data_IF_459934674596
#
_entry.id   IF_459934674596
#
_cell.length_a   1.000
_cell.length_b   1.000
_cell.length_c   1.000
_cell.angle_alpha   90.00
_cell.angle_beta   90.00
_cell.angle_gamma   90.00
#
_symmetry.space_group_name_H-M   'P 1'
#
loop_
_entity.id
_entity.type
_entity.pdbx_description
1 polymer ?
#
# COMPACT_ATOMS: atom_id res chain seq x y z
N UNK A 1 -0.07 -18.79 -4.57
CA UNK A 1 -1.03 -17.10 -5.13
C UNK A 1 -0.20 -16.41 -4.22
N UNK A 2 0.07 -15.34 -4.68
CA UNK A 2 -0.21 -14.10 -3.98
C UNK A 2 -1.19 -12.92 -4.64
N UNK A 3 -1.30 -11.64 -3.83
CA UNK A 3 -2.16 -10.70 -4.38
C UNK A 3 -0.69 -9.54 -4.66
N UNK A 4 -0.14 -8.87 -5.49
CA UNK A 4 0.44 -8.29 -5.72
C UNK A 4 0.20 -6.55 -6.53
N UNK A 5 0.49 -5.26 -5.83
CA UNK A 5 -0.23 -4.74 -6.73
C UNK A 5 1.25 -4.18 -7.89
N UNK A 6 0.48 -3.44 -9.46
CA UNK A 6 0.66 -3.21 -10.22
C UNK A 6 2.30 -2.45 -10.53
N UNK A 7 2.83 -2.65 -11.43
CA UNK A 7 3.68 -3.65 -11.92
C UNK A 7 3.76 -4.67 -12.03
N UNK A 8 3.28 -5.95 -12.43
CA UNK A 8 3.84 -7.20 -11.77
C UNK A 8 5.12 -7.45 -12.57
N UNK A 9 5.75 -8.16 -11.96
CA UNK A 9 6.74 -8.57 -12.48
C UNK A 9 6.72 -9.75 -13.60
N UNK A 10 6.69 -9.44 -14.79
CA UNK A 10 6.46 -10.83 -15.96
C UNK A 10 7.45 -11.15 -16.02
N UNK A 11 8.70 -11.52 -15.72
CA UNK A 11 9.71 -12.14 -15.64
C UNK A 11 9.33 -13.66 -14.81
N UNK A 12 9.27 -13.19 -13.67
CA UNK A 12 9.16 -14.66 -12.58
C UNK A 12 7.83 -14.82 -12.37
N UNK A 13 6.43 -13.94 -12.72
CA UNK A 13 5.11 -14.48 -12.49
C UNK A 13 4.27 -14.91 -13.25
N UNK A 14 3.45 -14.98 -13.83
CA UNK A 14 2.35 -15.33 -14.40
C UNK A 14 1.03 -14.56 -13.41
N UNK A 15 0.37 -13.75 -13.94
CA UNK A 15 -0.55 -13.15 -13.23
C UNK A 15 -2.15 -13.21 -14.19
N UNK A 16 -3.35 -12.14 -13.32
CA UNK A 16 -4.65 -12.14 -13.67
C UNK A 16 -4.76 -10.74 -13.05
N UNK A 17 -5.21 -9.57 -13.95
CA UNK A 17 -5.41 -8.55 -13.01
C UNK A 17 -7.00 -8.58 -12.55
N UNK A 18 -7.02 -8.20 -11.35
CA UNK A 18 -8.73 -8.36 -10.38
C UNK A 18 -9.58 -6.88 -10.70
N UNK A 19 -10.40 -6.66 -10.99
CA UNK A 19 -11.05 -5.70 -11.61
C UNK A 19 -11.44 -4.92 -10.02
N UNK A 20 -10.25 -4.76 -9.14
CA UNK A 20 -10.21 -3.51 -7.87
C UNK A 20 -9.11 -3.12 -8.13
N UNK A 21 -9.16 -1.67 -7.17
CA UNK A 21 -7.90 -1.14 -7.19
C UNK A 21 -7.81 -0.40 -5.32
N UNK A 22 -6.27 -0.58 -4.89
CA UNK A 22 -6.85 0.01 -4.02
C UNK A 22 -5.76 1.77 -4.04
N UNK A 23 -5.99 2.82 -3.03
CA UNK A 23 -6.12 3.68 -2.54
C UNK A 23 -4.70 3.84 -1.61
N UNK A 24 -3.47 4.79 -2.25
CA UNK A 24 -2.61 5.17 -1.37
C UNK A 24 -3.39 6.75 0.02
N UNK A 25 -2.69 6.15 0.72
CA UNK A 25 -2.86 7.30 2.08
C UNK A 25 -1.82 7.23 3.25
N UNK A 26 -2.17 7.81 4.02
CA UNK A 26 -1.47 8.05 5.69
C UNK A 26 -2.72 7.39 6.77
N UNK A 27 -1.54 6.31 7.24
CA UNK A 27 -2.23 5.42 8.54
C UNK A 27 -1.13 6.61 9.30
N UNK A 28 -2.49 7.09 10.58
CA UNK A 28 -1.35 7.79 11.71
C UNK A 28 -2.80 7.59 12.57
N UNK A 29 -2.22 7.68 14.20
CA UNK A 29 -3.03 7.84 15.16
C UNK A 29 -4.48 9.44 15.05
N UNK A 30 -5.99 8.74 15.78
CA UNK A 30 -6.67 9.52 15.67
C UNK A 30 -6.37 10.67 16.37
N UNK A 31 -5.58 11.25 17.34
CA UNK A 31 -5.46 11.91 18.01
C UNK A 31 -4.28 13.14 17.20
N UNK A 32 -3.36 12.45 16.12
CA UNK A 32 -2.95 13.46 15.25
C UNK A 32 -3.70 14.81 14.58
N UNK A 33 -2.65 15.58 14.83
CA UNK A 33 -3.92 17.08 14.27
C UNK A 33 -3.98 16.89 12.57
N UNK A 34 -3.23 15.71 11.61
CA UNK A 34 -3.76 15.68 10.50
C UNK A 34 -4.83 14.82 10.16
N UNK A 35 -5.44 14.02 11.42
CA UNK A 35 -6.15 13.29 11.83
C UNK A 35 -7.85 13.97 11.17
N UNK A 36 -7.94 15.10 11.25
CA UNK A 36 -9.09 16.16 11.19
C UNK A 36 -9.16 16.30 9.70
N UNK A 37 -8.43 16.43 8.96
CA UNK A 37 -8.64 16.11 7.58
C UNK A 37 -9.34 15.03 6.66
N UNK A 38 -9.85 15.44 5.78
CA UNK A 38 -10.38 14.30 5.18
C UNK A 38 -9.64 13.43 3.59
N UNK A 39 -8.55 14.39 3.28
CA UNK A 39 -7.67 13.98 2.62
C UNK A 39 -6.32 14.03 3.00
N UNK A 40 -5.13 14.09 2.36
CA UNK A 40 -3.79 14.50 2.79
C UNK A 40 -2.82 14.87 1.72
N UNK A 41 -2.35 16.42 1.54
CA UNK A 41 -2.08 16.37 0.23
C UNK A 41 -0.27 16.31 0.01
N UNK A 42 0.38 16.86 -0.89
CA UNK A 42 1.48 16.60 -0.67
C UNK A 42 2.46 17.73 0.18
N UNK A 43 1.90 18.91 0.53
CA UNK A 43 2.32 19.79 1.32
C UNK A 43 2.15 19.36 2.86
N UNK A 44 1.31 18.67 2.70
CA UNK A 44 0.77 18.21 4.42
C UNK A 44 1.90 17.14 5.21
N UNK A 45 2.57 16.61 4.14
CA UNK A 45 4.34 15.48 3.94
C UNK A 45 5.06 16.19 4.55
N UNK A 46 5.28 17.70 4.39
CA UNK A 46 6.47 17.89 4.36
C UNK A 46 6.53 18.60 5.85
N UNK A 47 8.17 17.74 6.45
CA UNK A 47 8.20 17.85 7.53
C UNK A 47 8.30 16.59 8.41
N UNK A 48 7.11 16.08 8.16
CA UNK A 48 6.44 14.97 9.27
C UNK A 48 8.07 13.44 9.22
N UNK A 49 7.71 13.07 9.93
CA UNK A 49 8.93 11.65 9.92
C UNK A 49 7.63 10.69 9.80
N UNK A 50 8.20 10.28 8.15
CA UNK A 50 7.46 9.24 8.00
C UNK A 50 7.87 7.84 7.40
N UNK A 51 6.88 7.01 8.01
CA UNK A 51 7.27 5.62 7.73
C UNK A 51 7.41 4.89 5.90
N UNK A 52 7.88 4.64 5.48
CA UNK A 52 7.49 4.32 4.55
C UNK A 52 8.25 2.51 4.08
N UNK A 53 7.31 2.31 2.76
CA UNK A 53 7.87 0.88 2.59
C UNK A 53 9.24 0.69 1.70
N UNK A 54 9.94 -0.25 1.89
CA UNK A 54 11.25 -0.49 1.17
C UNK A 54 11.17 -1.12 0.09
N UNK A 55 9.87 -1.33 -0.70
CA UNK A 55 9.69 -1.67 -2.50
C UNK A 55 10.06 -0.56 -3.06
N UNK A 56 11.16 -0.66 -4.25
CA UNK A 56 11.12 0.67 -5.10
C UNK A 56 10.13 1.03 -5.96
N UNK A 57 9.10 -0.06 -5.83
CA UNK A 57 7.79 0.43 -6.85
C UNK A 57 7.29 1.08 -6.04
N UNK A 58 6.84 0.62 -4.94
CA UNK A 58 7.03 1.86 -4.12
C UNK A 58 7.05 3.24 -4.10
N UNK A 59 8.21 2.95 -4.14
CA UNK A 59 9.15 4.59 -3.88
C UNK A 59 8.75 5.25 -4.92
N UNK A 60 8.92 4.27 -6.38
CA UNK A 60 8.83 5.28 -7.69
C UNK A 60 7.23 5.98 -7.84
N UNK A 61 6.34 4.81 -7.38
CA UNK A 61 5.07 5.34 -7.56
C UNK A 61 4.64 6.48 -6.53
N UNK A 62 5.26 6.69 -5.41
CA UNK A 62 4.97 8.27 -4.58
C UNK A 62 5.90 9.23 -5.01
N UNK A 63 7.04 9.01 -5.65
CA UNK A 63 7.82 9.60 -6.22
C UNK A 63 7.16 10.62 -7.36
N UNK A 64 6.50 9.99 -8.41
CA UNK A 64 5.73 10.45 -9.28
C UNK A 64 4.35 11.27 -8.56
N UNK A 65 3.74 10.67 -7.55
CA UNK A 65 2.56 11.64 -7.08
C UNK A 65 3.38 12.97 -5.71
N UNK A 66 4.43 12.85 -5.96
CA UNK A 66 5.29 14.31 -5.07
C UNK A 66 6.12 14.78 -6.31
N UNK A 67 5.77 14.85 -8.00
CA UNK A 67 6.78 15.10 -8.46
C UNK A 67 7.99 15.50 -8.41
N UNK A 68 8.93 14.43 -7.70
CA UNK A 68 10.21 14.59 -7.38
C UNK A 68 10.10 14.83 -6.30
N UNK A 69 9.73 15.52 -5.32
CA UNK A 69 9.86 15.98 -4.00
C UNK A 69 10.43 14.40 -3.40
N UNK A 70 10.28 13.22 -3.08
CA UNK A 70 10.14 12.30 -2.33
C UNK A 70 11.72 12.36 -1.48
N UNK A 71 12.71 12.67 -2.71
CA UNK A 71 13.78 12.23 -1.53
C UNK A 71 14.35 14.02 -0.60
N UNK A 72 13.13 14.84 -0.73
CA UNK A 72 13.22 15.62 0.50
C UNK A 72 12.35 15.23 1.32
N UNK A 73 11.50 14.12 1.78
CA UNK A 73 10.70 13.73 2.55
C UNK A 73 12.04 13.33 3.86
N UNK A 74 11.05 13.61 4.81
CA UNK A 74 11.53 13.21 6.36
C UNK A 74 11.89 11.79 6.68
N UNK A 75 12.23 10.87 5.68
CA UNK A 75 11.95 9.36 6.28
C UNK A 75 12.50 8.96 7.12
N UNK A 76 11.67 8.67 8.67
CA UNK A 76 12.69 8.01 9.75
C UNK A 76 12.35 6.71 9.55
N UNK A 77 11.60 6.00 8.94
CA UNK A 77 11.94 4.58 8.72
C UNK A 77 11.01 3.67 8.04
N UNK A 78 11.85 2.57 7.45
CA UNK A 78 11.01 1.74 6.32
C UNK A 78 10.68 0.10 6.70
N UNK A 79 9.36 -0.02 6.63
CA UNK A 79 9.28 -1.56 6.53
C UNK A 79 8.98 -2.21 5.22
N UNK A 80 8.68 -3.69 5.46
CA UNK A 80 8.66 -4.71 4.60
C UNK A 80 7.14 -4.99 4.57
N UNK A 81 6.70 -4.81 6.23
CA UNK A 81 5.27 -5.62 6.92
C UNK A 81 4.94 -3.86 7.23
N UNK A 82 3.71 -3.84 6.91
CA UNK A 82 2.86 -2.47 7.41
C UNK A 82 2.36 -2.95 8.68
N UNK A 83 2.49 -4.22 9.23
CA UNK A 83 2.21 -4.69 10.53
C UNK A 83 2.85 -3.70 11.99
N UNK A 84 4.39 -3.79 11.00
CA UNK A 84 5.37 -3.66 12.15
C UNK A 84 5.18 -2.14 11.91
N UNK A 85 4.69 -1.41 10.62
CA UNK A 85 5.00 0.16 11.04
C UNK A 85 3.57 0.61 11.39
N UNK A 86 2.57 -0.41 11.62
CA UNK A 86 1.51 0.23 12.13
C UNK A 86 1.83 0.44 13.51
N UNK A 87 2.75 -0.33 14.55
CA UNK A 87 3.09 -0.56 15.83
C UNK A 87 3.98 0.60 16.08
N UNK A 88 4.55 1.22 15.23
CA UNK A 88 5.70 2.51 15.48
C UNK A 88 4.76 3.58 14.88
N UNK A 89 3.61 3.69 14.34
CA UNK A 89 2.54 4.70 14.48
C UNK A 89 1.63 4.51 15.61
N UNK A 90 1.65 3.61 16.25
CA UNK A 90 0.44 3.68 17.19
C UNK A 90 1.37 4.41 18.73
N UNK A 91 2.69 3.79 18.59
CA UNK A 91 4.02 4.47 19.74
C UNK A 91 4.17 5.75 19.26
N UNK A 92 3.98 6.50 18.47
CA UNK A 92 3.99 7.89 18.11
C UNK A 92 5.01 7.99 17.27
N UNK A 93 5.91 6.94 16.67
CA UNK A 93 6.80 6.95 15.39
C UNK A 93 6.96 7.89 14.91
N UNK A 94 5.73 8.45 14.32
CA UNK A 94 5.83 8.65 12.56
C UNK A 94 4.36 8.35 12.38
N UNK A 95 4.12 8.94 10.93
CA UNK A 95 2.78 8.84 9.87
C UNK A 95 3.44 7.05 8.45
N UNK A 96 2.45 6.87 8.67
CA UNK A 96 3.02 5.50 7.20
C UNK A 96 1.94 6.04 6.60
N UNK A 97 3.15 5.92 5.27
CA UNK A 97 2.41 5.96 4.28
C UNK A 97 2.16 4.54 3.15
N UNK A 98 1.22 4.21 3.16
CA UNK A 98 0.39 2.64 3.18
C UNK A 98 -0.85 2.81 2.29
N UNK A 99 -1.44 1.91 1.70
CA UNK A 99 -2.47 1.42 1.14
C UNK A 99 -3.34 1.08 2.15
N UNK A 100 -5.44 1.94 1.99
CA UNK A 100 -5.89 1.35 2.24
C UNK A 100 -6.80 0.15 2.77
N UNK A 101 -7.01 -0.07 3.87
CA UNK A 101 -7.26 -1.42 4.30
C UNK A 101 -6.60 -2.77 4.53
N UNK A 102 -5.52 -2.06 4.59
CA UNK A 102 -4.15 -3.06 5.12
C UNK A 102 -3.95 -3.40 6.47
N UNK A 103 -4.47 -2.20 7.22
CA UNK A 103 -4.67 -2.70 9.26
C UNK A 103 -5.94 -1.78 9.19
N UNK A 104 -6.75 -3.14 9.97
CA UNK A 104 -7.77 -2.34 10.30
C UNK A 104 -7.92 -1.60 11.50
N UNK A 105 -8.24 -0.09 11.11
CA UNK A 105 -8.92 0.92 11.56
C UNK A 105 -9.87 1.09 12.91
N UNK A 106 -11.12 0.00 12.82
CA UNK A 106 -12.39 0.21 13.20
C UNK A 106 -11.76 -0.42 14.93
N UNK A 107 -11.98 0.46 15.99
CA UNK A 107 -12.07 0.29 16.82
C UNK A 107 -10.31 0.21 17.68
N UNK A 108 -9.83 1.09 17.11
CA UNK A 108 -8.32 0.97 16.59
C UNK A 108 -8.05 2.69 17.30
N UNK A 109 -7.10 2.73 17.95
CA UNK A 109 -5.81 3.95 18.25
C UNK A 109 -5.78 4.92 17.06
N UNK A 110 -5.79 4.21 15.43
CA UNK A 110 -5.38 4.64 14.42
C UNK A 110 -6.50 4.84 13.70
N UNK A 111 -6.26 6.23 12.64
CA UNK A 111 -7.28 6.18 10.96
C UNK A 111 -6.49 6.05 10.17
N UNK A 112 -7.15 6.02 9.04
CA UNK A 112 -6.57 5.84 7.49
C UNK A 112 -7.19 7.41 6.94
N UNK A 113 -6.05 8.00 6.49
CA UNK A 113 -6.81 9.22 5.16
C UNK A 113 -6.13 9.36 4.03
N UNK A 114 -7.05 9.15 2.87
CA UNK A 114 -6.07 8.70 1.43
C UNK A 114 -5.39 10.59 0.99
N UNK A 115 -4.54 9.88 0.32
CA UNK A 115 -4.07 10.92 -0.72
C UNK A 115 -4.80 11.73 -1.36
N UNK A 116 -4.38 13.41 -2.00
CA UNK A 116 -4.88 13.88 -2.60
C UNK A 116 -3.92 14.99 -2.97
N UNK A 117 -3.96 14.88 -4.78
CA UNK A 117 -4.36 14.33 -5.98
C UNK A 117 -4.26 12.45 -5.52
N UNK A 118 -6.01 12.04 -5.99
CA UNK A 118 -5.64 10.61 -5.62
C UNK A 118 -5.10 9.69 -5.88
N UNK A 119 -4.43 8.80 -5.40
CA UNK A 119 -3.23 7.79 -6.32
C UNK A 119 -3.90 6.66 -6.13
N UNK A 120 -4.21 6.22 -6.91
CA UNK A 120 -4.51 4.28 -7.06
C UNK A 120 -3.55 3.64 -7.30
N UNK A 121 -3.58 2.14 -7.04
CA UNK A 121 -3.08 1.23 -7.68
C UNK A 121 -4.03 -0.36 -8.72
N UNK A 122 -3.99 -0.61 -9.27
CA UNK A 122 -4.43 -2.47 -9.55
C UNK A 122 -3.50 -3.08 -8.80
N UNK A 123 -4.52 -4.48 -8.66
CA UNK A 123 -4.13 -5.18 -7.97
C UNK A 123 -4.10 -6.75 -9.14
N UNK A 124 -3.01 -7.63 -8.89
CA UNK A 124 -2.74 -8.44 -9.73
C UNK A 124 -2.87 -9.83 -8.89
N UNK A 125 -3.92 -10.77 -9.17
CA UNK A 125 -3.25 -12.60 -8.77
C UNK A 125 -2.18 -12.84 -9.41
N UNK A 126 -1.47 -13.00 -8.28
CA UNK A 126 0.07 -13.52 -9.03
C UNK A 126 0.55 -15.18 -8.48
N UNK A 127 1.30 -15.79 -9.38
CA UNK A 127 1.77 -17.07 -9.11
C UNK A 127 3.02 -17.24 -10.22
N UNK A 128 3.86 -17.78 -9.17
CA UNK A 128 5.17 -18.42 -9.70
C UNK A 128 4.70 -19.16 -11.35
N UNK A 129 5.66 -18.00 -12.14
CA UNK A 129 5.63 -19.30 -13.67
C UNK A 129 6.10 -20.61 -13.93
N UNK A 130 5.33 -21.22 -14.53
CA UNK A 130 5.37 -23.11 -14.52
C UNK A 130 5.32 -23.60 -13.57
N UNK A 131 4.56 -22.77 -12.70
CA UNK A 131 3.96 -23.88 -11.09
C UNK A 131 3.23 -24.51 -11.29
N UNK A 132 3.27 -25.95 -11.04
CA UNK A 132 2.75 -26.88 -11.16
C UNK A 132 1.52 -27.00 -10.01
N UNK A 133 0.62 -27.20 -10.65
CA UNK A 133 -1.13 -26.77 -9.38
C UNK A 133 -1.41 -28.38 -9.15
N UNK A 134 -1.52 -28.01 -7.62
CA UNK A 134 -2.58 -28.78 -7.08
C UNK A 134 -4.29 -29.06 -7.52
N UNK A 135 -4.87 -30.06 -7.94
CA UNK A 135 -6.58 -30.10 -8.51
C UNK A 135 -7.10 -28.87 -7.68
N UNK A 136 -6.85 -28.57 -6.48
CA UNK A 136 -7.42 -27.70 -5.44
C UNK A 136 -7.17 -26.31 -6.14
N UNK A 137 -5.65 -26.36 -6.35
CA UNK A 137 -5.06 -24.96 -6.60
C UNK A 137 -5.67 -24.56 -8.13
N UNK A 138 -5.55 -25.25 -9.28
CA UNK A 138 -5.94 -25.35 -10.27
C UNK A 138 -7.52 -24.77 -10.20
N UNK A 139 -8.66 -25.78 -9.53
CA UNK A 139 -10.09 -25.63 -9.48
C UNK A 139 -10.10 -23.93 -9.10
N UNK A 140 -9.33 -23.67 -8.02
CA UNK A 140 -9.63 -22.12 -7.84
C UNK A 140 -8.90 -21.10 -8.44
N UNK A 141 -7.85 -21.12 -9.01
CA UNK A 141 -7.49 -20.47 -10.40
C UNK A 141 -9.34 -19.90 -11.74
N UNK A 142 -9.90 -21.49 -11.60
CA UNK A 142 -10.28 -21.53 -12.85
C UNK A 142 -11.84 -20.52 -12.37
N UNK A 143 -12.28 -20.70 -11.31
CA UNK A 143 -13.65 -20.10 -10.56
C UNK A 143 -13.02 -18.72 -10.53
N UNK A 144 -11.18 -18.12 -10.35
CA UNK A 144 -11.55 -16.91 -10.20
C UNK A 144 -11.51 -16.25 -11.53
N UNK A 145 -10.94 -16.75 -12.37
CA UNK A 145 -11.28 -16.30 -13.83
C UNK A 145 -12.81 -16.19 -14.16
N UNK A 146 -13.75 -17.30 -13.77
CA UNK A 146 -15.34 -16.99 -14.30
C UNK A 146 -15.75 -16.10 -13.68
N UNK A 147 -15.02 -15.36 -12.38
CA UNK A 147 -15.70 -14.63 -11.10
C UNK A 147 -15.38 -12.88 -11.80
N UNK A 148 -14.48 -12.51 -12.75
CA UNK A 148 -13.86 -11.16 -13.10
C UNK A 148 -14.08 -10.86 -14.31
#
# INVERSE_FOLDING_TARGET
FGISIEPTNFSKYDFIKLPYTDCWGVLMKKDAFLASKEYINPQDLKDLPLICSNQDLVRNELSGWLKDDFDKLNIVATYNLIYNASLLVDEGSGYALTLDKLINTYNSTLCFKPLEPKLEVGLDLVWKKYQIFSKAADFFLKKVIELI
#
